data_IF_005045409524
#
_entry.id   IF_005045409524
#
_cell.length_a   1.000
_cell.length_b   1.000
_cell.length_c   1.000
_cell.angle_alpha   90.00
_cell.angle_beta   90.00
_cell.angle_gamma   90.00
#
_symmetry.space_group_name_H-M   'P 1'
#
loop_
_entity.id
_entity.type
_entity.pdbx_description
1 polymer ?
#
# COMPACT_ATOMS: atom_id res chain seq x y z
N UNK A 1 -26.84 49.69 21.36
CA UNK A 1 -27.38 48.96 20.46
C UNK A 1 -25.74 47.92 19.92
N UNK A 2 -24.72 48.90 20.49
CA UNK A 2 -23.61 48.60 19.42
C UNK A 2 -22.63 47.33 19.98
N UNK A 3 -22.83 46.38 21.29
CA UNK A 3 -22.22 45.34 22.27
C UNK A 3 -22.47 43.99 21.01
N UNK A 4 -23.44 43.82 20.97
CA UNK A 4 -24.02 43.11 20.37
C UNK A 4 -23.23 42.19 18.74
N UNK A 5 -23.17 43.23 18.64
CA UNK A 5 -23.19 43.15 17.14
C UNK A 5 -21.32 42.63 16.38
N UNK A 6 -20.27 43.25 17.58
CA UNK A 6 -19.46 43.54 17.59
C UNK A 6 -18.68 42.02 18.71
N UNK A 7 -19.67 41.27 18.81
CA UNK A 7 -19.50 39.94 19.39
C UNK A 7 -19.77 39.07 18.56
N UNK A 8 -20.75 39.39 17.71
CA UNK A 8 -20.93 38.48 16.75
C UNK A 8 -19.83 38.24 15.35
N UNK A 9 -19.36 39.51 14.84
CA UNK A 9 -18.28 40.15 14.31
C UNK A 9 -17.25 38.82 14.67
N UNK A 10 -16.70 39.40 15.63
CA UNK A 10 -15.37 38.36 16.41
C UNK A 10 -15.97 37.27 16.40
N UNK A 11 -17.19 36.81 17.06
CA UNK A 11 -17.06 35.34 16.53
C UNK A 11 -16.96 34.53 15.32
N UNK A 12 -17.94 35.40 14.16
CA UNK A 12 -17.84 35.13 12.59
C UNK A 12 -16.21 35.18 12.39
N UNK A 13 -15.49 35.97 12.36
CA UNK A 13 -14.17 36.26 12.30
C UNK A 13 -13.20 35.23 12.48
N UNK A 14 -13.24 34.83 14.29
CA UNK A 14 -12.45 33.38 14.78
C UNK A 14 -13.41 32.30 13.97
N UNK A 15 -14.67 31.93 13.67
CA UNK A 15 -14.67 30.82 13.06
C UNK A 15 -14.24 30.83 11.73
N UNK A 16 -14.58 32.16 10.57
CA UNK A 16 -13.41 32.09 9.37
C UNK A 16 -12.33 31.85 9.47
N UNK A 17 -11.72 32.09 10.16
CA UNK A 17 -10.15 31.86 10.18
C UNK A 17 -10.28 30.63 11.14
N UNK A 18 -10.56 30.01 11.95
CA UNK A 18 -10.51 28.27 12.14
C UNK A 18 -11.38 27.16 10.43
N UNK A 19 -11.92 27.74 9.96
CA UNK A 19 -12.08 27.00 8.39
C UNK A 19 -11.53 27.24 7.90
N UNK A 20 -10.46 28.40 7.34
CA UNK A 20 -9.79 28.23 6.39
C UNK A 20 -8.54 27.82 7.12
N UNK A 21 -8.21 27.43 8.30
CA UNK A 21 -7.02 26.94 8.78
C UNK A 21 -7.29 25.03 8.41
N UNK A 22 -8.42 25.01 8.85
CA UNK A 22 -8.95 23.53 9.20
C UNK A 22 -8.82 23.12 7.32
N UNK A 23 -9.07 23.65 6.35
CA UNK A 23 -9.33 23.42 5.14
C UNK A 23 -7.69 23.67 4.48
N UNK A 24 -6.76 24.15 4.75
CA UNK A 24 -5.69 24.09 4.62
C UNK A 24 -4.70 22.63 5.14
N UNK A 25 -5.21 22.28 6.39
CA UNK A 25 -4.60 20.95 6.74
C UNK A 25 -5.19 20.08 6.31
N UNK A 26 -6.47 19.82 5.96
CA UNK A 26 -7.07 18.77 4.83
C UNK A 26 -6.36 18.92 3.52
N UNK A 27 -5.65 19.60 2.89
CA UNK A 27 -5.76 20.08 1.66
C UNK A 27 -4.10 19.41 1.66
N UNK A 28 -3.42 19.91 2.47
CA UNK A 28 -2.07 19.01 3.05
C UNK A 28 -1.96 18.17 3.24
N UNK A 29 -2.68 17.61 4.34
CA UNK A 29 -3.07 15.75 4.39
C UNK A 29 -3.58 14.94 3.10
N UNK A 30 -4.44 15.82 2.35
CA UNK A 30 -5.30 14.88 1.46
C UNK A 30 -3.45 14.83 0.03
N UNK A 31 -2.47 15.72 -0.27
CA UNK A 31 -1.86 16.45 -0.75
C UNK A 31 -0.62 15.32 -0.26
N UNK A 32 -0.06 15.11 1.14
CA UNK A 32 0.51 14.11 1.33
C UNK A 32 0.32 12.75 1.13
N UNK A 33 -0.61 12.31 1.54
CA UNK A 33 -1.65 10.71 0.86
C UNK A 33 -1.63 10.71 0.01
N UNK A 34 -2.02 12.06 -1.34
CA UNK A 34 -1.71 11.26 -2.84
C UNK A 34 -0.72 11.42 -3.39
N UNK A 35 0.71 11.90 -2.72
CA UNK A 35 2.07 12.02 -3.28
C UNK A 35 2.43 10.75 -2.85
N UNK A 36 2.80 10.31 -1.47
CA UNK A 36 2.99 8.89 -1.24
C UNK A 36 2.42 7.82 -2.00
N UNK A 37 0.80 7.97 -2.25
CA UNK A 37 -0.06 7.09 -3.32
C UNK A 37 0.70 6.80 -4.46
N UNK A 38 1.07 8.20 -5.19
CA UNK A 38 1.69 8.21 -6.50
C UNK A 38 3.01 7.59 -6.66
N UNK A 39 4.15 7.85 -5.63
CA UNK A 39 5.28 7.26 -5.81
C UNK A 39 5.56 5.47 -5.56
N UNK A 40 4.73 5.17 -4.41
CA UNK A 40 4.28 3.65 -3.97
C UNK A 40 3.56 3.00 -5.59
N UNK A 41 2.83 3.65 -5.99
CA UNK A 41 2.01 2.95 -7.35
C UNK A 41 3.11 2.81 -8.23
N UNK A 42 4.18 3.68 -8.65
CA UNK A 42 5.14 3.68 -9.66
C UNK A 42 6.06 2.87 -9.52
N UNK A 43 6.57 2.76 -8.42
CA UNK A 43 7.65 1.55 -7.57
C UNK A 43 6.95 0.28 -7.62
N UNK A 44 5.58 0.13 -7.42
CA UNK A 44 4.71 -1.04 -7.24
C UNK A 44 4.58 -1.55 -8.53
N UNK A 45 4.29 -0.70 -9.54
CA UNK A 45 3.79 -0.88 -11.31
C UNK A 45 5.74 -1.55 -11.93
N UNK A 46 5.97 -0.90 -11.50
CA UNK A 46 7.66 -1.27 -11.90
C UNK A 46 8.45 -2.52 -11.52
N UNK A 47 8.06 -2.93 -10.02
CA UNK A 47 8.90 -3.85 -9.82
C UNK A 47 7.48 -5.16 -9.83
N UNK A 48 6.08 -4.81 -10.40
CA UNK A 48 5.09 -5.81 -10.86
C UNK A 48 5.85 -6.35 -12.15
N UNK A 49 6.03 -5.59 -13.29
CA UNK A 49 6.59 -5.79 -14.50
C UNK A 49 8.21 -6.65 -14.28
N UNK A 50 9.21 -6.31 -13.09
CA UNK A 50 10.49 -6.66 -13.19
C UNK A 50 9.51 -8.32 -12.64
N UNK A 51 8.78 -8.68 -11.91
CA UNK A 51 8.52 -9.82 -11.37
C UNK A 51 8.06 -10.64 -12.55
N UNK A 52 7.40 -10.10 -13.25
CA UNK A 52 6.60 -10.34 -14.98
C UNK A 52 7.25 -11.16 -15.33
N UNK A 53 8.93 -10.04 -15.86
CA UNK A 53 9.48 -10.32 -17.36
C UNK A 53 10.61 -11.92 -16.41
N UNK A 54 10.74 -11.52 -14.99
CA UNK A 54 11.60 -12.82 -14.76
C UNK A 54 11.01 -13.77 -14.28
N UNK A 55 9.80 -14.14 -14.47
CA UNK A 55 9.06 -14.98 -14.38
C UNK A 55 9.04 -15.91 -15.61
N UNK A 56 8.73 -14.82 -16.34
CA UNK A 56 8.81 -15.36 -18.34
C UNK A 56 10.11 -15.81 -18.58
N UNK A 57 11.25 -15.15 -18.15
CA UNK A 57 12.84 -15.30 -18.49
C UNK A 57 13.24 -16.66 -17.77
N UNK A 58 12.60 -16.82 -16.31
CA UNK A 58 12.49 -18.17 -15.73
C UNK A 58 11.75 -19.14 -16.68
N UNK A 59 11.01 -19.20 -17.13
CA UNK A 59 10.13 -20.32 -17.72
C UNK A 59 10.73 -20.54 -18.84
N UNK A 60 10.95 -19.46 -19.96
CA UNK A 60 11.96 -19.72 -21.06
C UNK A 60 13.02 -20.41 -20.64
N UNK A 61 14.30 -20.10 -19.68
CA UNK A 61 14.94 -20.66 -19.02
C UNK A 61 14.90 -22.31 -18.82
N UNK A 62 14.16 -22.77 -18.09
CA UNK A 62 13.47 -23.86 -17.64
C UNK A 62 13.09 -24.52 -19.22
N UNK A 63 12.05 -23.81 -19.94
CA UNK A 63 12.00 -24.38 -21.64
C UNK A 63 13.48 -25.01 -22.07
N UNK A 64 14.61 -24.27 -22.29
CA UNK A 64 15.89 -24.45 -22.39
C UNK A 64 16.33 -25.99 -21.97
N UNK A 65 16.09 -26.20 -20.77
CA UNK A 65 16.69 -27.16 -20.13
C UNK A 65 16.19 -28.91 -20.12
N UNK A 66 14.78 -28.34 -20.39
CA UNK A 66 13.46 -29.34 -20.40
C UNK A 66 13.62 -29.76 -22.24
N UNK A 67 14.03 -28.85 -23.37
CA UNK A 67 14.05 -29.02 -24.53
C UNK A 67 12.41 -28.67 -24.96
N UNK A 68 11.44 -28.14 -24.52
CA UNK A 68 10.38 -28.39 -24.51
C UNK A 68 9.43 -26.52 -24.33
N UNK A 69 8.86 -25.92 -24.94
CA UNK A 69 8.62 -24.52 -25.69
C UNK A 69 7.56 -24.59 -24.52
N UNK A 70 6.79 -25.05 -23.51
CA UNK A 70 5.55 -24.73 -22.82
C UNK A 70 5.46 -25.25 -21.50
N UNK A 71 6.83 -26.34 -20.67
CA UNK A 71 6.20 -27.15 -19.48
C UNK A 71 7.18 -25.96 -18.46
N UNK A 72 8.39 -24.91 -18.81
CA UNK A 72 8.50 -24.22 -17.76
C UNK A 72 7.70 -23.42 -17.59
N UNK A 73 6.77 -22.68 -18.15
CA UNK A 73 5.76 -22.03 -17.68
C UNK A 73 4.74 -22.70 -16.59
N UNK A 74 4.31 -23.74 -17.04
CA UNK A 74 3.40 -24.49 -16.29
C UNK A 74 4.26 -24.83 -14.67
N UNK A 75 5.87 -25.15 -14.69
CA UNK A 75 6.20 -25.46 -13.48
C UNK A 75 6.08 -24.26 -12.54
N UNK A 76 6.34 -23.23 -13.17
CA UNK A 76 6.58 -21.78 -12.85
C UNK A 76 5.31 -21.14 -12.26
N UNK A 77 4.04 -21.84 -12.70
CA UNK A 77 2.56 -21.46 -12.36
C UNK A 77 2.35 -22.72 -11.29
N UNK A 78 2.76 -23.60 -11.47
CA UNK A 78 2.35 -24.47 -10.50
C UNK A 78 2.75 -24.20 -9.03
N UNK A 79 4.57 -23.64 -9.15
CA UNK A 79 4.80 -22.87 -8.13
C UNK A 79 4.45 -21.93 -7.37
N UNK A 80 3.95 -21.03 -8.20
CA UNK A 80 2.83 -19.74 -7.69
C UNK A 80 1.82 -20.14 -7.45
N UNK A 81 1.34 -21.22 -7.46
CA UNK A 81 -0.03 -21.54 -6.91
C UNK A 81 0.28 -22.56 -5.60
N UNK A 82 1.61 -23.33 -5.49
CA UNK A 82 1.86 -23.55 -4.40
C UNK A 82 1.51 -22.52 -3.30
N UNK A 83 2.75 -21.76 -3.48
CA UNK A 83 3.25 -20.04 -2.80
C UNK A 83 1.59 -19.80 -2.26
N UNK A 84 0.94 -19.50 -3.34
CA UNK A 84 -0.70 -19.03 -3.00
C UNK A 84 -1.70 -19.71 -2.36
N UNK A 85 -1.67 -20.90 -1.78
CA UNK A 85 -2.20 -21.70 -1.47
C UNK A 85 -1.74 -22.19 0.11
N UNK A 86 -0.05 -21.84 0.60
CA UNK A 86 0.49 -21.55 1.74
C UNK A 86 0.66 -20.33 2.12
N UNK A 87 0.32 -19.23 1.11
CA UNK A 87 -0.09 -17.88 2.24
C UNK A 87 -1.72 -18.10 2.36
N UNK A 88 -2.52 -18.38 1.69
CA UNK A 88 -4.23 -18.39 2.06
C UNK A 88 -4.30 -19.04 2.96
N UNK A 89 -3.71 -20.30 3.18
CA UNK A 89 -3.63 -21.14 4.42
C UNK A 89 -3.18 -20.18 5.86
N UNK A 90 -1.90 -19.23 5.96
CA UNK A 90 -1.34 -18.55 6.96
C UNK A 90 -2.04 -17.24 7.18
N UNK A 91 -2.91 -16.58 6.30
CA UNK A 91 -3.66 -15.60 5.92
C UNK A 91 -5.06 -16.44 6.74
N UNK A 92 -5.58 -17.07 6.65
CA UNK A 92 -6.75 -17.77 7.36
C UNK A 92 -6.56 -18.42 8.69
N UNK A 93 -5.40 -18.91 8.96
CA UNK A 93 -5.06 -19.57 10.43
C UNK A 93 -4.50 -17.82 11.26
N UNK A 94 -4.80 -16.91 10.70
CA UNK A 94 -4.55 -16.03 11.72
C UNK A 94 -2.92 -15.56 12.23
N UNK A 95 -2.24 -17.07 12.02
CA UNK A 95 -0.86 -16.86 12.26
C UNK A 95 0.28 -15.40 11.49
N UNK A 96 -0.26 -15.23 10.47
CA UNK A 96 0.08 -14.19 9.79
C UNK A 96 -0.25 -12.61 10.73
N UNK A 97 -1.65 -12.78 11.19
CA UNK A 97 -1.50 -11.36 12.23
C UNK A 97 -0.80 -11.61 13.43
N UNK A 98 -1.00 -12.96 14.06
CA UNK A 98 0.37 -12.90 15.14
C UNK A 98 1.57 -12.85 14.77
N UNK A 99 2.26 -13.22 13.94
CA UNK A 99 3.49 -13.00 13.43
C UNK A 99 3.63 -11.10 13.16
N UNK A 100 2.48 -10.71 12.81
CA UNK A 100 3.21 -9.38 12.28
C UNK A 100 2.99 -8.49 13.69
N UNK A 101 1.66 -8.93 14.72
CA UNK A 101 1.47 -8.22 16.09
C UNK A 101 2.35 -8.58 17.05
N UNK A 102 3.91 -9.88 16.72
CA UNK A 102 4.81 -10.03 17.56
C UNK A 102 5.80 -8.81 17.14
N UNK A 103 6.17 -8.63 15.78
CA UNK A 103 7.36 -7.86 15.55
C UNK A 103 7.00 -6.55 15.39
N UNK A 104 5.46 -6.21 15.45
CA UNK A 104 5.15 -4.32 15.84
C UNK A 104 5.12 -4.24 17.35
N UNK A 105 5.20 -5.85 18.13
CA UNK A 105 5.27 -5.66 19.57
C UNK A 105 6.81 -4.85 19.96
N UNK A 106 7.67 -5.66 19.30
CA UNK A 106 9.29 -5.70 19.02
C UNK A 106 9.69 -4.46 19.25
N UNK A 107 9.29 -3.67 17.99
CA UNK A 107 9.97 -2.54 17.83
C UNK A 107 9.41 -0.98 18.68
N UNK A 108 8.46 -1.54 19.10
CA UNK A 108 7.96 -0.93 20.55
C UNK A 108 8.36 -0.68 21.68
N UNK A 109 8.68 -1.72 22.04
CA UNK A 109 9.90 -2.22 23.21
C UNK A 109 11.43 -1.79 23.41
N UNK A 110 12.04 -1.37 21.81
CA UNK A 110 13.79 -0.91 21.46
C UNK A 110 13.46 0.67 21.55
#
# INVERSE_FOLDING_TARGET
>A
MIKIDKIIESISSFLKERFEHMKGDIIEKISSIISKLISFFILFLIFLFTIGFASLTLAKYINSMLDSDFSGYGIISAFYLIVFIVLYKLFKTGKLKKAIESEMRRGLKG
#
